data_IF_536690892975
#
_entry.id   IF_536690892975
#
_cell.length_a   1.000
_cell.length_b   1.000
_cell.length_c   1.000
_cell.angle_alpha   90.00
_cell.angle_beta   90.00
_cell.angle_gamma   90.00
#
_symmetry.space_group_name_H-M   'P 1'
#
loop_
_entity.id
_entity.type
_entity.pdbx_description
1 polymer ?
#
# COMPACT_ATOMS: atom_id res chain seq x y z
N UNK A 1 21.22 58.08 34.39
CA UNK A 1 21.42 56.93 33.06
C UNK A 1 21.89 55.77 34.20
N UNK A 2 21.74 55.01 34.51
CA UNK A 2 22.01 53.63 35.09
C UNK A 2 22.36 53.21 33.54
N UNK A 3 23.93 52.41 33.43
CA UNK A 3 24.01 51.31 32.51
C UNK A 3 23.64 49.74 32.39
N UNK A 4 22.40 49.39 31.97
CA UNK A 4 22.72 48.37 32.05
C UNK A 4 23.73 47.25 31.26
N UNK A 5 24.31 46.49 31.99
CA UNK A 5 25.15 45.55 32.03
C UNK A 5 24.91 44.45 31.44
N UNK A 6 24.51 44.16 29.82
CA UNK A 6 24.74 43.19 29.14
C UNK A 6 25.47 42.03 29.38
N UNK A 7 24.80 41.11 30.16
CA UNK A 7 25.27 40.03 30.32
C UNK A 7 25.50 39.01 29.17
N UNK A 8 26.04 39.07 28.23
CA UNK A 8 26.93 38.05 27.30
C UNK A 8 26.82 36.56 27.91
N UNK A 9 25.93 35.57 27.95
CA UNK A 9 25.76 34.34 28.33
C UNK A 9 26.72 33.98 27.43
N UNK A 10 28.29 33.30 27.95
CA UNK A 10 29.41 32.65 26.68
C UNK A 10 28.96 30.97 27.68
N UNK A 11 27.59 30.52 26.80
CA UNK A 11 27.28 29.17 26.94
C UNK A 11 28.54 28.44 26.94
N UNK A 12 28.65 27.25 27.49
CA UNK A 12 29.75 26.54 26.65
C UNK A 12 29.60 25.69 25.60
N UNK A 13 30.40 25.41 24.78
CA UNK A 13 29.81 24.92 23.38
C UNK A 13 29.56 23.64 24.02
N UNK A 14 28.36 22.95 23.13
CA UNK A 14 27.49 21.65 23.06
C UNK A 14 28.81 20.89 22.96
N UNK A 15 28.73 19.14 23.14
CA UNK A 15 29.04 18.11 22.50
C UNK A 15 29.08 18.21 20.74
N UNK A 16 27.57 18.61 20.46
CA UNK A 16 27.73 18.72 19.36
C UNK A 16 28.97 20.10 18.21
N UNK A 17 28.40 21.11 19.44
CA UNK A 17 29.26 22.25 18.83
C UNK A 17 30.72 21.79 18.66
N UNK A 18 31.08 21.28 19.54
CA UNK A 18 32.89 20.46 19.65
C UNK A 18 32.93 19.64 18.30
N UNK A 19 32.13 18.71 17.57
CA UNK A 19 32.15 17.84 16.93
C UNK A 19 31.95 18.56 15.68
N UNK A 20 31.04 19.34 15.25
CA UNK A 20 30.85 20.29 14.37
C UNK A 20 32.69 21.27 14.30
N UNK A 21 32.54 21.85 14.93
CA UNK A 21 33.91 22.80 15.07
C UNK A 21 35.41 21.84 14.17
N UNK A 22 35.45 20.82 15.02
CA UNK A 22 36.59 19.73 14.91
C UNK A 22 36.54 19.47 13.32
N UNK A 23 35.11 18.84 12.88
CA UNK A 23 34.56 18.31 11.12
C UNK A 23 34.76 19.42 10.21
N UNK A 24 34.73 20.60 10.93
CA UNK A 24 34.45 22.09 10.15
C UNK A 24 35.84 22.36 9.66
N UNK A 25 37.27 22.08 10.34
CA UNK A 25 38.37 22.45 10.61
C UNK A 25 39.37 21.52 9.12
N UNK A 26 38.35 19.98 9.69
CA UNK A 26 38.74 19.07 8.70
C UNK A 26 38.57 19.11 7.53
N UNK A 27 37.20 19.48 7.17
CA UNK A 27 36.72 19.82 6.00
C UNK A 27 37.36 21.02 4.86
N UNK A 28 37.85 22.02 5.48
CA UNK A 28 38.19 22.94 5.38
C UNK A 28 39.80 22.46 4.78
N UNK A 29 40.48 21.75 5.58
CA UNK A 29 41.77 21.17 4.89
C UNK A 29 41.43 20.39 3.56
N UNK A 30 40.46 19.61 4.10
CA UNK A 30 40.20 18.48 2.76
C UNK A 30 40.10 19.09 0.89
N UNK A 31 39.34 20.43 1.03
CA UNK A 31 38.74 21.59 0.10
C UNK A 31 40.04 21.69 -0.52
N UNK A 32 41.44 21.66 0.48
CA UNK A 32 43.08 22.47 0.15
C UNK A 32 43.38 21.06 -0.76
N UNK A 33 43.07 19.96 -0.55
CA UNK A 33 43.63 18.56 -1.52
C UNK A 33 42.58 17.86 -2.56
N UNK A 34 41.28 18.48 -2.08
CA UNK A 34 40.52 18.01 -3.52
C UNK A 34 40.45 18.77 -4.29
N UNK A 35 40.87 19.82 -5.03
CA UNK A 35 40.98 20.96 -5.74
C UNK A 35 40.93 20.34 -7.27
N UNK A 36 40.83 18.97 -7.88
CA UNK A 36 41.27 18.41 -9.05
C UNK A 36 42.28 18.49 -9.40
N UNK A 37 43.74 18.88 -9.27
CA UNK A 37 44.69 18.06 -9.01
C UNK A 37 45.10 16.92 -8.43
N UNK A 38 45.91 16.37 -9.35
CA UNK A 38 46.30 14.54 -8.51
C UNK A 38 47.59 14.88 -7.74
N UNK A 39 48.08 14.43 -6.55
CA UNK A 39 48.88 13.82 -5.24
C UNK A 39 50.18 13.89 -6.26
N UNK A 40 51.41 14.30 -6.60
CA UNK A 40 52.68 14.50 -7.29
C UNK A 40 53.63 13.47 -6.17
N UNK A 41 53.40 13.50 -4.95
CA UNK A 41 54.33 12.72 -4.65
C UNK A 41 53.52 11.80 -3.39
N UNK A 42 54.69 11.06 -2.76
CA UNK A 42 53.84 9.51 -1.75
C UNK A 42 53.83 10.67 -0.57
N UNK A 43 54.28 11.77 -0.01
CA UNK A 43 53.94 12.52 1.11
C UNK A 43 52.80 12.90 1.05
N UNK A 44 52.57 13.35 -0.26
CA UNK A 44 50.88 14.07 -0.39
C UNK A 44 50.03 13.19 -0.57
N UNK A 45 49.98 11.58 -0.92
CA UNK A 45 49.20 10.51 -0.31
C UNK A 45 48.84 9.97 0.71
N UNK A 46 50.14 10.56 1.73
CA UNK A 46 50.29 9.65 3.24
C UNK A 46 49.49 11.09 4.04
N UNK A 47 49.54 11.99 3.53
CA UNK A 47 48.66 13.46 4.05
C UNK A 47 47.43 13.06 3.60
N UNK A 48 47.15 12.70 2.39
CA UNK A 48 45.69 13.13 2.05
C UNK A 48 45.13 11.36 3.26
N UNK A 49 45.79 10.69 2.87
CA UNK A 49 45.46 9.32 3.74
C UNK A 49 45.30 9.79 5.15
N UNK A 50 46.34 10.31 6.22
CA UNK A 50 46.08 10.95 7.51
C UNK A 50 44.64 11.77 7.42
N UNK A 51 44.17 12.51 6.60
CA UNK A 51 43.17 13.29 6.40
C UNK A 51 41.85 12.77 6.52
N UNK A 52 41.63 11.61 5.58
CA UNK A 52 40.91 10.50 5.58
C UNK A 52 40.36 9.69 6.62
N UNK A 53 41.33 9.51 7.54
CA UNK A 53 41.23 8.35 8.85
C UNK A 53 40.49 9.29 9.96
N UNK A 54 41.40 10.93 9.65
CA UNK A 54 40.68 11.85 11.09
C UNK A 54 39.57 12.17 10.73
N UNK A 55 38.68 12.35 9.56
CA UNK A 55 37.74 12.47 8.60
C UNK A 55 36.66 11.45 9.24
N UNK A 56 37.05 10.09 8.96
CA UNK A 56 36.65 9.21 9.28
C UNK A 56 36.03 9.03 11.16
N UNK A 57 37.25 9.26 11.65
CA UNK A 57 37.13 9.19 13.00
C UNK A 57 36.49 10.38 13.72
N UNK A 58 36.37 11.26 13.22
CA UNK A 58 35.48 12.72 13.93
C UNK A 58 33.58 12.08 13.21
N UNK A 59 33.81 11.78 11.93
CA UNK A 59 32.31 11.32 12.15
C UNK A 59 32.02 10.54 12.51
N UNK A 60 32.57 9.28 12.92
CA UNK A 60 32.12 8.12 14.07
C UNK A 60 32.16 8.66 15.37
N UNK A 61 32.56 9.40 16.00
CA UNK A 61 33.10 10.23 17.21
C UNK A 61 31.14 10.96 17.33
N UNK A 62 30.85 11.73 16.15
CA UNK A 62 29.61 12.42 16.07
C UNK A 62 28.80 11.55 16.14
N UNK A 63 28.41 11.00 15.64
CA UNK A 63 27.55 9.26 15.41
C UNK A 63 27.41 8.84 16.81
N UNK A 64 28.42 8.91 17.39
CA UNK A 64 28.58 8.33 18.66
C UNK A 64 27.36 8.91 19.58
N UNK A 65 27.49 10.31 19.69
CA UNK A 65 26.91 11.22 20.45
C UNK A 65 25.77 11.10 20.12
N UNK A 66 25.46 11.36 18.64
CA UNK A 66 23.79 11.06 18.43
C UNK A 66 23.20 10.45 18.73
N UNK A 67 23.90 9.06 18.67
CA UNK A 67 22.92 7.79 19.35
C UNK A 67 22.92 8.24 20.75
N UNK A 68 23.90 8.58 21.68
CA UNK A 68 23.92 8.71 23.05
C UNK A 68 22.99 9.90 23.53
N UNK A 69 22.77 11.01 22.50
CA UNK A 69 21.59 11.86 22.86
C UNK A 69 19.99 11.20 22.44
N UNK A 70 20.33 10.62 21.41
CA UNK A 70 19.13 10.12 21.02
C UNK A 70 18.19 9.12 22.07
N UNK A 71 19.22 8.34 22.15
CA UNK A 71 18.81 6.75 23.62
C UNK A 71 18.04 6.82 24.39
N UNK A 72 17.59 8.04 25.29
CA UNK A 72 16.74 8.14 25.73
C UNK A 72 15.44 8.70 25.62
N UNK A 73 15.39 8.87 23.98
CA UNK A 73 14.39 9.94 23.84
C UNK A 73 13.51 8.13 22.56
N UNK A 74 14.49 7.17 22.28
CA UNK A 74 13.91 6.45 21.99
C UNK A 74 13.52 5.69 22.90
N UNK A 75 14.12 5.39 24.19
CA UNK A 75 13.73 4.43 25.15
C UNK A 75 12.40 4.91 26.01
N UNK A 76 12.11 6.46 26.04
CA UNK A 76 11.09 7.07 26.75
C UNK A 76 9.76 6.44 25.16
N UNK A 77 9.95 6.32 24.00
CA UNK A 77 9.13 6.58 22.94
C UNK A 77 8.75 4.93 23.02
N UNK A 78 9.89 4.16 22.91
CA UNK A 78 9.70 2.69 23.01
C UNK A 78 8.58 2.01 24.42
N UNK A 79 8.80 2.53 25.87
CA UNK A 79 7.60 2.57 26.75
C UNK A 79 6.32 2.89 26.39
N UNK A 80 6.28 4.38 25.80
CA UNK A 80 4.85 4.88 25.54
C UNK A 80 4.32 3.55 24.45
N UNK A 81 4.75 2.83 23.48
CA UNK A 81 4.65 1.90 22.48
C UNK A 81 4.21 0.79 22.91
N UNK A 82 4.38 0.45 23.76
CA UNK A 82 4.84 -1.06 24.79
C UNK A 82 3.68 -1.26 25.11
N UNK A 83 3.33 -0.01 25.91
CA UNK A 83 2.06 0.23 27.04
C UNK A 83 0.71 0.64 25.91
N UNK A 84 0.95 1.15 24.80
CA UNK A 84 -0.15 1.43 24.16
C UNK A 84 -0.22 -0.15 23.06
N UNK A 85 0.87 -0.95 23.08
CA UNK A 85 0.49 -2.05 22.10
C UNK A 85 -0.15 -3.15 22.98
N UNK A 86 -0.18 -3.14 23.91
CA UNK A 86 -1.09 -4.11 24.99
C UNK A 86 -2.61 -3.91 24.02
N UNK A 87 -2.90 -3.23 23.79
CA UNK A 87 -4.02 -2.88 23.01
C UNK A 87 -4.27 -2.76 21.75
N UNK A 88 -3.33 -1.99 20.99
CA UNK A 88 -3.43 -1.24 19.81
C UNK A 88 -2.75 -2.01 18.86
N UNK A 89 -1.62 -2.91 19.48
CA UNK A 89 -0.63 -3.84 17.95
C UNK A 89 -1.50 -4.39 17.45
N UNK A 90 -1.33 -3.96 16.12
CA UNK A 90 -1.54 -4.91 14.82
C UNK A 90 -1.97 -5.92 14.70
N UNK A 91 -2.49 -6.79 13.90
CA UNK A 91 -2.89 -8.08 13.93
C UNK A 91 -1.50 -8.83 13.17
N UNK A 92 -1.09 -8.49 11.63
CA UNK A 92 -0.25 -8.71 10.64
C UNK A 92 1.12 -8.95 11.38
N UNK A 93 1.69 -8.03 12.00
CA UNK A 93 2.91 -7.56 12.18
C UNK A 93 3.58 -7.63 13.52
N UNK A 94 3.18 -8.05 14.18
CA UNK A 94 3.65 -7.91 15.77
C UNK A 94 3.28 -9.55 16.56
N UNK A 95 4.34 -10.03 16.96
CA UNK A 95 4.26 -11.04 17.61
C UNK A 95 2.91 -11.35 19.22
N UNK A 96 2.77 -10.45 19.50
CA UNK A 96 2.14 -9.81 20.53
C UNK A 96 1.00 -8.70 20.13
N UNK A 97 -0.32 -9.71 19.68
CA UNK A 97 -1.10 -8.99 19.37
C UNK A 97 -2.75 -8.06 20.29
N UNK A 98 -2.58 -6.66 19.72
CA UNK A 98 -3.77 -5.69 20.54
C UNK A 98 -4.73 -6.61 21.12
N UNK A 99 -4.93 -6.33 22.41
CA UNK A 99 -6.85 -6.78 22.88
C UNK A 99 -7.49 -5.99 21.67
N UNK A 100 -7.78 -4.68 21.72
CA UNK A 100 -8.59 -4.48 20.72
C UNK A 100 -8.74 -4.76 19.40
N UNK A 101 -7.73 -4.60 18.45
CA UNK A 101 -7.64 -5.26 17.60
C UNK A 101 -8.11 -7.07 17.11
N UNK A 102 -7.63 -7.59 18.09
CA UNK A 102 -7.80 -9.36 18.52
C UNK A 102 -9.72 -9.50 18.82
N UNK A 103 -10.21 -8.79 19.54
CA UNK A 103 -11.34 -8.26 19.86
C UNK A 103 -12.29 -7.98 18.64
N UNK A 104 -12.06 -7.02 17.88
CA UNK A 104 -12.53 -6.35 16.71
C UNK A 104 -12.95 -7.63 15.52
N UNK A 105 -11.72 -8.45 15.53
CA UNK A 105 -11.63 -9.34 14.48
C UNK A 105 -12.44 -10.55 14.89
N UNK A 106 -12.51 -10.81 16.03
CA UNK A 106 -13.05 -11.58 16.72
C UNK A 106 -14.87 -11.74 16.57
N UNK A 107 -15.09 -10.43 17.01
CA UNK A 107 -16.39 -9.83 16.84
C UNK A 107 -16.43 -9.99 15.21
N UNK A 108 -15.89 -9.72 15.00
CA UNK A 108 -16.16 -9.35 13.08
C UNK A 108 -16.79 -10.97 12.67
N UNK A 109 -15.75 -12.08 12.90
CA UNK A 109 -15.64 -13.12 13.06
C UNK A 109 -16.91 -14.10 13.56
N UNK A 110 -17.53 -13.45 14.48
CA UNK A 110 -19.14 -13.92 15.03
C UNK A 110 -19.98 -13.58 14.44
N UNK A 111 -20.70 -12.56 13.71
CA UNK A 111 -20.96 -12.06 12.96
C UNK A 111 -21.33 -12.23 11.87
N UNK A 112 -19.91 -12.86 10.95
CA UNK A 112 -19.61 -13.31 9.65
C UNK A 112 -20.44 -14.01 8.71
N UNK A 113 -20.86 -14.97 9.97
CA UNK A 113 -21.97 -16.35 9.22
C UNK A 113 -23.22 -15.85 9.36
N UNK A 114 -24.00 -15.10 10.02
CA UNK A 114 -25.42 -14.20 9.78
C UNK A 114 -25.16 -13.38 8.74
N UNK A 115 -24.20 -12.50 8.36
CA UNK A 115 -24.05 -11.43 6.70
C UNK A 115 -24.12 -12.88 6.04
N UNK A 116 -23.88 -13.96 5.92
CA UNK A 116 -23.44 -14.95 4.82
C UNK A 116 -24.95 -15.87 4.80
N UNK A 117 -25.28 -16.00 5.26
CA UNK A 117 -26.64 -16.74 4.99
C UNK A 117 -27.66 -15.60 4.67
N UNK A 118 -27.80 -14.08 5.22
CA UNK A 118 -28.30 -13.13 4.71
C UNK A 118 -28.16 -13.06 3.56
N UNK A 119 -26.87 -12.77 2.80
CA UNK A 119 -26.55 -12.73 1.48
C UNK A 119 -26.93 -14.18 0.77
N UNK A 120 -27.28 -15.12 1.18
CA UNK A 120 -27.58 -16.72 0.33
C UNK A 120 -29.12 -16.03 0.03
N UNK A 121 -29.98 -15.76 1.47
CA UNK A 121 -31.19 -15.28 1.11
C UNK A 121 -31.37 -14.06 0.50
N UNK A 122 -30.80 -13.36 0.57
CA UNK A 122 -31.19 -12.21 -0.76
C UNK A 122 -31.26 -12.76 -1.96
N UNK A 123 -29.69 -13.57 -2.59
CA UNK A 123 -29.13 -13.93 -3.75
C UNK A 123 -30.45 -15.09 -4.05
N UNK A 124 -30.70 -15.46 -3.41
CA UNK A 124 -32.37 -16.53 -3.72
C UNK A 124 -33.43 -15.82 -3.82
N UNK A 125 -33.53 -14.79 -3.56
CA UNK A 125 -34.87 -13.48 -3.72
C UNK A 125 -34.56 -12.60 -4.69
N UNK A 126 -32.61 -12.65 -5.56
CA UNK A 126 -32.77 -11.78 -6.41
C UNK A 126 -33.14 -13.32 -7.62
N UNK A 127 -32.30 -14.05 -7.87
CA UNK A 127 -32.46 -15.17 -8.46
C UNK A 127 -34.39 -14.83 -9.00
N UNK A 128 -35.30 -15.49 -8.22
CA UNK A 128 -36.53 -15.57 -7.69
C UNK A 128 -37.21 -14.32 -8.49
N UNK A 129 -36.54 -13.11 -8.25
CA UNK A 129 -37.13 -12.21 -8.99
C UNK A 129 -37.14 -11.59 -10.45
N UNK A 130 -35.77 -12.27 -10.89
CA UNK A 130 -35.38 -12.06 -12.19
C UNK A 130 -35.79 -13.08 -13.38
N UNK A 131 -36.08 -14.14 -12.34
CA UNK A 131 -37.52 -15.00 -13.58
C UNK A 131 -38.12 -14.61 -12.86
N UNK A 132 -38.96 -14.13 -12.51
CA UNK A 132 -40.41 -13.50 -12.24
C UNK A 132 -40.47 -12.67 -13.33
N UNK A 133 -39.43 -11.55 -12.93
CA UNK A 133 -39.46 -10.42 -14.14
C UNK A 133 -39.03 -11.21 -15.60
N UNK A 134 -38.33 -11.72 -15.70
CA UNK A 134 -37.98 -12.42 -17.13
C UNK A 134 -39.54 -13.38 -17.84
N UNK A 135 -40.01 -14.18 -17.17
CA UNK A 135 -41.20 -14.69 -17.32
C UNK A 135 -42.16 -13.79 -17.67
N UNK A 136 -42.67 -12.60 -17.12
CA UNK A 136 -43.30 -11.30 -17.19
C UNK A 136 -43.19 -10.91 -18.59
N UNK A 137 -41.96 -10.77 -18.50
CA UNK A 137 -41.50 -10.06 -19.96
C UNK A 137 -42.18 -10.81 -21.28
N UNK A 138 -41.98 -12.38 -20.57
CA UNK A 138 -41.83 -13.24 -22.06
C UNK A 138 -43.32 -13.09 -21.82
N UNK A 139 -44.55 -13.06 -21.00
CA UNK A 139 -45.91 -13.34 -21.45
C UNK A 139 -46.15 -11.98 -21.93
N UNK A 140 -46.10 -10.97 -21.46
CA UNK A 140 -46.25 -9.29 -22.32
C UNK A 140 -45.75 -9.63 -24.13
N UNK A 141 -44.23 -9.55 -23.81
CA UNK A 141 -44.10 -9.95 -25.45
C UNK A 141 -45.33 -11.31 -26.19
N UNK A 142 -45.23 -11.73 -25.69
CA UNK A 142 -46.28 -12.85 -26.44
C UNK A 142 -47.43 -12.64 -26.62
N UNK A 143 -48.02 -11.95 -25.22
CA UNK A 143 -49.35 -11.39 -25.25
C UNK A 143 -49.68 -10.16 -26.44
N UNK A 144 -48.40 -8.92 -26.66
CA UNK A 144 -49.06 -8.30 -27.47
C UNK A 144 -48.43 -8.59 -28.99
N UNK A 145 -48.00 -10.18 -29.20
CA UNK A 145 -47.58 -10.52 -30.46
C UNK A 145 -48.87 -10.85 -30.95
N UNK A 146 -49.96 -11.19 -30.08
CA UNK A 146 -50.99 -12.56 -30.65
C UNK A 146 -52.09 -11.38 -30.29
N UNK A 147 -52.04 -10.31 -29.79
CA UNK A 147 -53.20 -9.24 -30.02
C UNK A 147 -53.53 -9.12 -30.96
N UNK A 148 -55.04 -8.62 -31.27
CA UNK A 148 -55.54 -7.94 -32.72
C UNK A 148 -55.79 -6.47 -32.26
N UNK A 149 -54.79 -5.72 -32.75
CA UNK A 149 -55.11 -3.95 -32.36
C UNK A 149 -56.58 -3.81 -32.76
N UNK A 150 -57.19 -3.83 -33.36
CA UNK A 150 -58.86 -3.68 -33.34
C UNK A 150 -59.43 -3.96 -32.25
N UNK A 151 -59.08 -4.58 -31.68
CA UNK A 151 -59.54 -5.03 -30.39
C UNK A 151 -59.25 -4.50 -29.48
N UNK A 152 -60.44 -4.08 -28.63
CA UNK A 152 -59.82 -3.21 -27.17
C UNK A 152 -59.58 -4.07 -25.78
N UNK A 153 -60.61 -5.65 -26.03
CA UNK A 153 -60.43 -6.29 -24.28
C UNK A 153 -59.12 -6.63 -24.66
N UNK A 154 -58.65 -7.23 -26.31
CA UNK A 154 -57.26 -7.35 -26.14
C UNK A 154 -56.16 -6.34 -26.11
N UNK A 155 -56.61 -5.50 -26.15
CA UNK A 155 -55.53 -4.44 -25.96
C UNK A 155 -55.08 -4.09 -24.46
N UNK A 156 -56.12 -4.05 -23.67
CA UNK A 156 -56.77 -3.61 -22.09
C UNK A 156 -55.38 -5.30 -21.32
N UNK A 157 -56.24 -6.43 -22.17
CA UNK A 157 -55.39 -7.54 -21.65
C UNK A 157 -53.53 -7.18 -21.75
N UNK A 158 -53.41 -6.72 -23.05
CA UNK A 158 -51.77 -6.58 -23.12
C UNK A 158 -51.22 -5.39 -22.07
N UNK A 159 -52.02 -4.37 -21.85
CA UNK A 159 -51.82 -3.16 -21.04
C UNK A 159 -51.19 -3.58 -19.72
N UNK A 160 -52.06 -4.72 -19.20
CA UNK A 160 -52.06 -5.02 -18.10
C UNK A 160 -50.85 -6.18 -17.94
N UNK A 161 -50.65 -6.46 -18.95
CA UNK A 161 -49.56 -7.89 -18.75
C UNK A 161 -48.29 -7.12 -19.23
N UNK A 162 -47.90 -5.69 -20.02
CA UNK A 162 -46.67 -4.54 -19.91
C UNK A 162 -47.01 -4.16 -18.06
N UNK A 163 -48.00 -3.71 -17.59
CA UNK A 163 -47.77 -3.45 -16.46
C UNK A 163 -47.37 -4.36 -14.91
N UNK A 164 -47.77 -5.60 -15.79
CA UNK A 164 -46.95 -6.79 -14.52
C UNK A 164 -45.69 -6.66 -14.54
N UNK A 165 -45.21 -7.19 -16.23
CA UNK A 165 -43.67 -6.99 -16.67
C UNK A 165 -42.73 -5.53 -15.97
N UNK A 166 -43.43 -4.48 -16.09
CA UNK A 166 -42.67 -3.60 -14.94
C UNK A 166 -42.58 -3.48 -13.44
N UNK A 167 -43.92 -3.62 -13.28
CA UNK A 167 -44.02 -4.18 -11.69
C UNK A 167 -42.73 -5.27 -11.00
N UNK A 168 -42.97 -5.94 -11.97
CA UNK A 168 -41.69 -7.44 -11.71
C UNK A 168 -40.30 -6.65 -12.02
N UNK A 169 -40.48 -6.43 -12.91
CA UNK A 169 -38.74 -5.39 -13.45
C UNK A 169 -38.54 -4.49 -12.15
N UNK A 170 -39.00 -4.09 -11.44
CA UNK A 170 -39.41 -2.76 -10.46
C UNK A 170 -38.73 -3.22 -8.92
N UNK A 171 -39.21 -4.58 -8.89
CA UNK A 171 -39.13 -5.72 -7.72
C UNK A 171 -38.03 -6.54 -7.43
N UNK A 172 -37.52 -6.62 -8.86
CA UNK A 172 -36.04 -7.31 -9.36
C UNK A 172 -34.96 -6.15 -9.09
N UNK A 173 -35.31 -4.87 -9.32
CA UNK A 173 -34.41 -3.92 -9.15
C UNK A 173 -34.04 -3.54 -7.54
N UNK A 174 -35.25 -3.46 -6.78
CA UNK A 174 -35.15 -3.64 -5.69
C UNK A 174 -34.59 -4.77 -4.84
N UNK A 175 -34.85 -5.90 -5.10
CA UNK A 175 -34.01 -7.19 -4.64
C UNK A 175 -32.54 -6.71 -4.87
N UNK A 176 -32.18 -6.34 -6.21
CA UNK A 176 -30.60 -6.69 -6.67
C UNK A 176 -29.63 -5.08 -5.55
N UNK A 177 -30.49 -4.34 -5.37
CA UNK A 177 -29.99 -3.17 -4.47
C UNK A 177 -29.92 -3.46 -2.55
N UNK A 178 -30.73 -4.63 -2.12
CA UNK A 178 -30.60 -5.21 -1.86
C UNK A 178 -29.36 -5.38 -0.67
N UNK A 179 -28.90 -5.25 -0.03
CA UNK A 179 -27.67 -5.46 0.75
C UNK A 179 -27.54 -6.22 2.65
N UNK A 180 -26.92 -7.22 2.26
CA UNK A 180 -26.71 -7.76 3.95
C UNK A 180 -25.90 -7.20 4.61
N UNK A 181 -26.59 -6.18 5.51
CA UNK A 181 -25.43 -5.11 6.35
C UNK A 181 -26.18 -5.14 7.77
N UNK A 182 -24.78 -4.86 8.72
CA UNK A 182 -25.62 -4.85 10.41
C UNK A 182 -25.64 -3.25 10.17
N UNK A 183 -26.16 -3.22 10.62
CA UNK A 183 -26.39 -1.52 11.43
C UNK A 183 -26.23 -1.17 12.77
N UNK A 184 -25.37 -0.41 13.40
CA UNK A 184 -24.83 -0.30 14.69
C UNK A 184 -25.09 1.47 14.11
N UNK A 185 -24.48 1.78 15.97
CA UNK A 185 -24.63 2.92 16.05
C UNK A 185 -23.40 4.40 14.84
N UNK A 186 -22.95 3.43 14.38
CA UNK A 186 -22.08 3.92 13.17
C UNK A 186 -22.74 3.83 11.47
N UNK A 187 -21.64 3.59 10.18
CA UNK A 187 -21.81 3.22 8.75
C UNK A 187 -22.58 2.10 9.14
N UNK A 188 -23.10 1.38 8.18
CA UNK A 188 -23.68 -0.03 8.20
C UNK A 188 -22.25 -0.74 8.07
N UNK A 189 -21.97 -1.76 8.24
CA UNK A 189 -21.26 -2.82 8.30
C UNK A 189 -21.12 -4.07 7.27
N UNK A 190 -21.02 -3.78 6.17
CA UNK A 190 -21.18 -5.18 5.17
C UNK A 190 -19.84 -6.28 5.36
N UNK A 191 -20.23 -7.38 4.42
CA UNK A 191 -18.96 -8.60 3.82
C UNK A 191 -17.95 -7.31 2.40
N UNK A 192 -16.97 -7.84 2.52
CA UNK A 192 -16.24 -7.04 1.64
C UNK A 192 -15.79 -8.87 0.78
N UNK A 193 -15.99 -7.58 -0.75
CA UNK A 193 -15.83 -8.94 -1.89
C UNK A 193 -14.51 -8.63 -2.04
N UNK A 194 -13.50 -9.89 -2.12
CA UNK A 194 -11.92 -9.66 -2.82
C UNK A 194 -11.67 -10.58 -4.18
N UNK A 195 -11.81 -10.28 -4.97
CA UNK A 195 -11.21 -10.93 -6.08
C UNK A 195 -10.03 -11.53 -6.20
N UNK A 196 -9.64 -12.64 -6.04
CA UNK A 196 -8.28 -13.43 -6.15
C UNK A 196 -7.95 -13.79 -7.25
N UNK A 197 -7.35 -13.51 -8.35
CA UNK A 197 -6.90 -14.09 -8.80
C UNK A 197 -5.80 -15.26 -9.33
N UNK A 198 -5.84 -16.81 -10.00
CA UNK A 198 -5.02 -18.04 -9.80
C UNK A 198 -4.35 -17.87 -10.83
N UNK A 199 -3.20 -17.69 -10.98
CA UNK A 199 -2.52 -17.99 -12.58
C UNK A 199 -2.65 -19.97 -12.52
N UNK A 200 -3.73 -20.04 -13.19
CA UNK A 200 -3.95 -21.57 -13.74
C UNK A 200 -2.75 -22.36 -14.70
N UNK A 201 -2.62 -21.44 -15.91
CA UNK A 201 -1.44 -21.72 -17.19
C UNK A 201 -0.51 -20.63 -17.10
N UNK A 202 0.54 -20.57 -16.60
CA UNK A 202 1.77 -19.98 -16.80
C UNK A 202 1.79 -19.24 -17.88
N UNK A 203 2.15 -20.48 -19.16
CA UNK A 203 2.62 -19.89 -19.94
C UNK A 203 1.85 -19.02 -21.01
N UNK A 204 0.43 -19.49 -20.86
CA UNK A 204 -0.80 -18.63 -21.27
C UNK A 204 -0.99 -17.18 -20.68
N UNK A 205 -0.78 -16.62 -19.17
CA UNK A 205 -0.86 -15.77 -18.96
C UNK A 205 0.52 -14.84 -19.29
N UNK A 206 1.91 -15.53 -19.05
CA UNK A 206 2.86 -14.54 -19.86
C UNK A 206 2.80 -14.25 -21.47
N UNK A 207 2.27 -15.36 -21.62
CA UNK A 207 1.82 -14.38 -23.14
C UNK A 207 0.89 -13.56 -23.49
N UNK A 208 -0.26 -13.44 -22.45
CA UNK A 208 -1.43 -12.09 -22.56
C UNK A 208 -0.76 -11.20 -21.94
N UNK A 209 0.26 -11.48 -21.04
CA UNK A 209 0.78 -10.23 -20.40
C UNK A 209 1.88 -9.82 -21.27
N UNK A 210 2.40 -10.44 -21.64
CA UNK A 210 3.31 -9.61 -22.72
C UNK A 210 2.57 -9.42 -23.57
N UNK A 211 1.56 -9.42 -24.40
CA UNK A 211 0.94 -8.68 -25.49
C UNK A 211 0.28 -7.01 -24.99
N UNK A 212 -0.15 -7.18 -23.10
CA UNK A 212 -1.22 -6.69 -23.08
C UNK A 212 -0.17 -5.24 -22.01
N UNK A 213 1.11 -5.78 -21.54
CA UNK A 213 1.08 -5.14 -20.65
C UNK A 213 3.22 -5.15 -20.47
N UNK A 214 3.52 -5.22 -21.69
CA UNK A 214 4.91 -4.99 -22.09
C UNK A 214 6.12 -3.97 -21.66
N UNK A 215 5.52 -2.77 -21.15
CA UNK A 215 6.43 -2.20 -20.27
C UNK A 215 6.79 -2.93 -19.25
N UNK A 216 6.01 -3.44 -18.13
CA UNK A 216 5.93 -3.41 -16.85
C UNK A 216 6.80 -5.02 -16.88
N UNK A 217 6.45 -5.82 -17.98
CA UNK A 217 7.14 -7.11 -18.18
C UNK A 217 8.87 -6.67 -18.72
N UNK A 218 8.85 -5.53 -19.62
CA UNK A 218 10.51 -5.43 -19.56
C UNK A 218 10.93 -5.12 -18.60
N UNK A 219 10.69 -4.28 -17.57
CA UNK A 219 11.45 -4.11 -16.19
C UNK A 219 11.53 -4.77 -15.45
N UNK A 220 10.41 -6.18 -15.63
CA UNK A 220 10.89 -7.63 -14.89
C UNK A 220 11.98 -8.08 -15.69
N UNK A 221 12.41 -8.65 -16.91
CA UNK A 221 13.50 -9.30 -17.28
C UNK A 221 15.12 -8.19 -17.11
N UNK A 222 14.51 -6.64 -16.95
CA UNK A 222 16.19 -6.27 -16.87
C UNK A 222 16.94 -6.59 -15.24
N UNK A 223 15.09 -6.61 -14.70
CA UNK A 223 15.75 -6.55 -12.75
C UNK A 223 16.51 -7.87 -12.88
N UNK A 224 15.83 -8.94 -13.88
CA UNK A 224 16.72 -10.49 -13.93
C UNK A 224 17.85 -10.04 -14.08
N UNK A 225 18.22 -9.46 -15.28
CA UNK A 225 18.97 -9.66 -16.06
C UNK A 225 20.53 -8.58 -15.01
N UNK A 226 20.10 -7.66 -14.13
CA UNK A 226 21.03 -7.21 -13.44
C UNK A 226 21.47 -7.77 -12.39
N UNK A 227 20.60 -8.71 -11.64
CA UNK A 227 20.60 -9.67 -10.43
C UNK A 227 21.94 -10.90 -11.17
N UNK A 228 21.51 -11.38 -12.66
CA UNK A 228 22.68 -12.06 -12.92
C UNK A 228 23.69 -11.35 -13.78
N UNK A 229 24.52 -10.00 -13.28
CA UNK A 229 25.34 -9.34 -13.87
C UNK A 229 25.62 -9.48 -12.63
N UNK A 230 25.13 -9.51 -11.23
CA UNK A 230 25.81 -9.03 -9.56
C UNK A 230 26.27 -10.32 -9.29
N UNK A 231 25.47 -11.46 -9.99
CA UNK A 231 26.02 -12.97 -9.50
C UNK A 231 26.89 -13.46 -10.27
N UNK A 232 27.52 -12.95 -11.81
CA UNK A 232 28.71 -13.16 -12.56
C UNK A 232 27.64 -14.24 -13.39
N UNK A 233 26.89 -14.60 -13.78
CA UNK A 233 25.91 -15.26 -14.44
C UNK A 233 25.55 -14.58 -15.56
N UNK A 234 26.74 -14.66 -16.79
CA UNK A 234 26.52 -14.43 -18.08
C UNK A 234 26.23 -15.23 -19.19
N UNK A 235 24.96 -15.76 -18.91
CA UNK A 235 24.81 -16.82 -19.64
C UNK A 235 23.20 -16.58 -20.55
N UNK A 236 22.78 -15.79 -19.99
CA UNK A 236 21.33 -15.01 -20.38
C UNK A 236 21.17 -14.81 -22.04
N UNK A 237 20.78 -15.21 -22.74
CA UNK A 237 20.54 -15.13 -24.58
C UNK A 237 19.54 -13.87 -24.63
N UNK A 238 20.05 -12.71 -25.60
CA UNK A 238 19.71 -11.54 -25.19
C UNK A 238 20.11 -10.41 -24.58
N UNK A 239 20.97 -10.65 -23.79
CA UNK A 239 21.35 -9.27 -22.42
C UNK A 239 22.65 -9.55 -22.99
N UNK A 240 23.41 -8.29 -22.57
CA UNK A 240 24.97 -8.32 -22.95
C UNK A 240 25.21 -7.52 -21.77
N UNK A 241 26.59 -8.22 -21.27
CA UNK A 241 27.30 -7.67 -20.01
C UNK A 241 28.43 -6.86 -20.40
N UNK A 242 28.35 -5.97 -19.30
CA UNK A 242 29.52 -5.03 -19.03
C UNK A 242 30.29 -4.69 -17.87
N UNK A 243 31.67 -4.35 -18.14
CA UNK A 243 32.70 -4.49 -16.57
C UNK A 243 33.28 -2.50 -16.49
N UNK A 244 32.76 -2.01 -16.08
CA UNK A 244 33.05 -0.59 -15.95
C UNK A 244 34.13 -0.49 -14.33
N UNK A 245 35.30 0.36 -14.48
CA UNK A 245 36.34 0.34 -12.95
C UNK A 245 35.88 2.17 -12.72
N UNK A 246 35.80 2.11 -11.55
CA UNK A 246 35.91 3.67 -11.15
C UNK A 246 36.67 4.21 -9.95
#
# INVERSE_FOLDING_TARGET
MTAEVIHLKNEPPTPFDAHRINLDDLLVEARNWADGEPAATQAQVDEIARLIDDLNAGAKAMEAERVAEKKPLDEAVKEIQDRYNVYLAPLSNKTVKGKVPLAIDALNAAKRPFLVAREAELEAARSAARAEAEAAAQAAAEAARKSNAADLEQREAVDAKIKAAEDAQRAAKIADNARAHAHGGGRAQGLRTRVLAEVTDLDAAVRHYWTESRPAFADLIQKLADDDARQNRRAAKGVTFREERY
#
